data_IF_201178969275
#
_entry.id   IF_201178969275
#
_cell.length_a   1.000
_cell.length_b   1.000
_cell.length_c   1.000
_cell.angle_alpha   90.00
_cell.angle_beta   90.00
_cell.angle_gamma   90.00
#
_symmetry.space_group_name_H-M   'P 1'
#
loop_
_entity.id
_entity.type
_entity.pdbx_description
1 polymer ?
#
# COMPACT_ATOMS: atom_id res chain seq x y z
N UNK A 1 7.10 -19.44 -31.19
CA UNK A 1 8.63 -19.11 -30.93
C UNK A 1 8.91 -18.49 -29.35
N UNK A 2 10.23 -19.05 -28.87
CA UNK A 2 10.22 -18.48 -27.23
C UNK A 2 11.12 -17.38 -27.73
N UNK A 3 10.44 -16.74 -26.84
CA UNK A 3 10.90 -15.10 -26.36
C UNK A 3 11.75 -14.77 -25.05
N UNK A 4 12.92 -14.27 -25.77
CA UNK A 4 13.97 -13.39 -24.75
C UNK A 4 13.36 -12.62 -23.70
N UNK A 5 13.76 -11.70 -22.70
CA UNK A 5 13.60 -11.06 -21.71
C UNK A 5 13.31 -9.49 -22.57
N UNK A 6 14.12 -8.90 -23.29
CA UNK A 6 13.70 -7.88 -23.90
C UNK A 6 12.33 -8.04 -24.48
N UNK A 7 12.27 -8.78 -25.69
CA UNK A 7 10.88 -9.32 -26.33
C UNK A 7 10.03 -9.33 -25.60
N UNK A 8 9.61 -10.23 -24.71
CA UNK A 8 8.75 -10.40 -23.48
C UNK A 8 8.19 -9.01 -22.76
N UNK A 9 9.10 -8.30 -22.49
CA UNK A 9 9.05 -7.15 -21.64
C UNK A 9 8.27 -6.33 -22.64
N UNK A 10 9.14 -5.87 -23.59
CA UNK A 10 7.70 -5.29 -25.11
C UNK A 10 7.20 -5.87 -25.37
N UNK A 11 6.79 -6.55 -25.64
CA UNK A 11 5.10 -7.00 -26.15
C UNK A 11 4.03 -7.68 -25.10
N UNK A 12 4.17 -7.61 -23.76
CA UNK A 12 3.60 -7.60 -22.46
C UNK A 12 3.18 -5.65 -22.11
N UNK A 13 4.11 -4.92 -22.12
CA UNK A 13 3.69 -3.25 -21.89
C UNK A 13 3.13 -3.42 -23.24
N UNK A 14 2.84 -3.88 -24.54
CA UNK A 14 2.16 -3.09 -25.70
C UNK A 14 0.61 -3.41 -25.38
N UNK A 15 0.96 -4.72 -24.97
CA UNK A 15 -0.58 -5.61 -25.12
C UNK A 15 -1.08 -4.75 -23.60
N UNK A 16 -0.32 -4.77 -22.08
CA UNK A 16 -0.87 -4.31 -21.36
C UNK A 16 -1.40 -3.02 -21.39
N UNK A 17 -0.59 -1.67 -22.20
CA UNK A 17 -1.03 -0.38 -22.51
C UNK A 17 -2.74 0.27 -23.33
N UNK A 18 -2.60 -0.89 -24.32
CA UNK A 18 -4.45 -1.22 -24.97
C UNK A 18 -5.07 -1.60 -24.47
N UNK A 19 -5.16 -2.70 -23.21
CA UNK A 19 -6.30 -3.14 -22.52
C UNK A 19 -6.83 -2.15 -21.38
N UNK A 20 -5.63 -0.95 -20.33
CA UNK A 20 -5.85 -0.30 -19.83
C UNK A 20 -6.71 0.83 -19.92
N UNK A 21 -6.92 1.68 -20.81
CA UNK A 21 -7.64 2.58 -21.42
C UNK A 21 -9.11 2.40 -20.71
N UNK A 22 -9.66 1.36 -20.66
CA UNK A 22 -11.09 1.05 -20.35
C UNK A 22 -11.18 1.82 -18.37
N UNK A 23 -9.78 1.41 -17.96
CA UNK A 23 -10.25 1.33 -16.32
C UNK A 23 -9.25 2.19 -16.07
N UNK A 24 -9.15 3.27 -16.25
CA UNK A 24 -8.70 4.98 -15.75
C UNK A 24 -7.43 4.84 -15.45
N UNK A 25 -6.48 3.78 -15.67
CA UNK A 25 -5.59 3.41 -15.46
C UNK A 25 -4.28 4.67 -16.51
N UNK A 26 -3.13 5.12 -15.89
CA UNK A 26 -2.24 5.75 -17.23
C UNK A 26 -0.50 4.60 -17.03
N UNK A 27 -0.26 4.31 -17.67
CA UNK A 27 1.18 3.65 -17.83
C UNK A 27 2.33 4.53 -17.92
N UNK A 28 2.85 4.29 -17.35
CA UNK A 28 4.19 4.96 -17.28
C UNK A 28 5.78 4.25 -17.23
N UNK A 29 6.21 3.53 -17.83
CA UNK A 29 7.04 2.33 -17.46
C UNK A 29 6.25 1.31 -17.11
N UNK A 30 7.15 0.92 -15.62
CA UNK A 30 6.50 -0.11 -14.73
C UNK A 30 5.88 0.45 -13.87
N UNK A 31 4.78 1.37 -14.22
CA UNK A 31 4.12 2.00 -12.91
C UNK A 31 2.33 2.40 -13.83
N UNK A 32 1.49 2.03 -13.31
CA UNK A 32 -0.03 2.17 -13.38
C UNK A 32 -0.42 3.31 -12.69
N UNK A 33 -1.06 3.93 -12.73
CA UNK A 33 -1.52 4.98 -12.18
C UNK A 33 -3.26 5.39 -12.30
N UNK A 34 -3.94 5.30 -11.25
CA UNK A 34 -5.27 5.80 -11.54
C UNK A 34 -5.44 7.75 -10.63
N UNK A 35 -5.47 8.52 -10.95
CA UNK A 35 -5.85 9.78 -10.56
C UNK A 35 -6.92 9.89 -9.68
N UNK A 36 -7.38 9.99 -8.28
CA UNK A 36 -8.39 10.31 -7.43
C UNK A 36 -8.72 12.09 -7.44
N UNK A 37 -9.73 12.46 -6.94
CA UNK A 37 -9.78 13.82 -6.17
C UNK A 37 -8.84 14.19 -4.97
N UNK A 38 -9.22 12.25 -3.97
CA UNK A 38 -8.55 13.08 -2.55
C UNK A 38 -7.40 12.16 -2.33
N UNK A 39 -5.99 11.61 -3.75
CA UNK A 39 -5.04 11.04 -3.94
C UNK A 39 -5.03 10.42 -5.14
N UNK A 40 -4.37 9.37 -5.18
CA UNK A 40 -3.78 8.15 -6.11
C UNK A 40 -4.02 6.76 -6.12
N UNK A 41 -3.86 6.08 -7.15
CA UNK A 41 -3.65 4.40 -6.97
C UNK A 41 -2.51 4.21 -7.70
N UNK A 42 -1.76 3.52 -7.19
CA UNK A 42 -1.03 2.48 -7.74
C UNK A 42 -0.66 1.77 -8.01
N UNK A 43 -0.16 0.74 -9.32
CA UNK A 43 0.50 -0.06 -9.22
C UNK A 43 1.78 -0.66 -10.25
N UNK A 44 3.00 -0.94 -8.71
CA UNK A 44 3.86 -0.99 -9.44
C UNK A 44 4.25 -2.58 -10.07
N UNK A 45 4.82 -2.48 -11.30
CA UNK A 45 5.52 -3.88 -11.82
C UNK A 45 6.64 -3.91 -12.22
N UNK A 46 7.44 -5.06 -12.02
CA UNK A 46 8.47 -4.97 -12.02
C UNK A 46 8.99 -6.05 -14.01
N UNK A 47 9.87 -5.62 -14.47
CA UNK A 47 9.87 -5.70 -15.43
C UNK A 47 10.01 -7.64 -15.75
N UNK A 48 9.31 -8.00 -16.68
CA UNK A 48 8.82 -9.43 -16.44
C UNK A 48 10.36 -10.09 -16.60
N UNK A 49 10.91 -11.08 -15.64
CA UNK A 49 12.06 -12.06 -15.11
C UNK A 49 12.24 -13.30 -15.68
N UNK A 50 12.82 -14.04 -15.76
CA UNK A 50 13.02 -15.55 -15.95
C UNK A 50 13.05 -16.38 -14.56
N UNK A 51 12.46 -17.14 -14.57
CA UNK A 51 12.50 -18.06 -12.83
C UNK A 51 12.09 -19.43 -13.39
N UNK A 52 12.77 -20.38 -13.47
CA UNK A 52 12.78 -21.46 -13.50
C UNK A 52 12.10 -22.12 -14.99
N UNK A 53 12.71 -21.13 -16.08
CA UNK A 53 12.65 -21.64 -17.54
C UNK A 53 11.05 -21.14 -18.02
N UNK A 54 9.96 -20.26 -17.17
CA UNK A 54 9.27 -19.45 -17.14
C UNK A 54 9.55 -17.76 -16.73
N UNK A 55 8.19 -16.91 -17.47
CA UNK A 55 8.17 -15.75 -17.18
C UNK A 55 7.49 -15.36 -16.14
N UNK A 56 7.64 -14.29 -15.34
CA UNK A 56 7.51 -14.14 -14.09
C UNK A 56 7.01 -12.54 -13.80
N UNK A 57 5.81 -12.28 -13.17
CA UNK A 57 5.73 -11.16 -13.28
C UNK A 57 5.85 -10.77 -11.76
N UNK A 58 5.96 -9.80 -11.19
CA UNK A 58 5.56 -9.45 -9.86
C UNK A 58 4.85 -8.12 -9.79
N UNK A 59 4.09 -7.84 -9.00
CA UNK A 59 3.64 -6.44 -8.76
C UNK A 59 3.43 -5.85 -7.57
N UNK A 60 3.29 -5.03 -7.10
CA UNK A 60 2.84 -4.50 -5.86
C UNK A 60 1.64 -3.45 -6.05
N UNK A 61 0.49 -3.43 -5.46
CA UNK A 61 -0.28 -2.16 -5.28
C UNK A 61 -0.33 -1.31 -3.72
N UNK A 62 -0.67 0.13 -4.60
CA UNK A 62 -0.54 0.96 -3.66
C UNK A 62 -1.13 2.22 -3.60
N UNK A 63 -1.59 2.94 -2.70
CA UNK A 63 -2.79 4.22 -2.68
C UNK A 63 -2.22 5.14 -1.96
N UNK A 64 -2.39 6.57 -2.14
CA UNK A 64 -2.08 7.55 -1.76
C UNK A 64 -3.36 7.80 -1.42
N UNK A 65 -3.76 8.54 0.20
CA UNK A 65 -5.10 9.06 0.59
C UNK A 65 -4.76 10.16 0.86
N UNK A 66 -5.04 11.49 0.25
CA UNK A 66 -4.41 12.89 0.72
C UNK A 66 -4.43 13.70 2.06
N UNK A 67 -5.86 13.40 2.68
CA UNK A 67 -6.05 13.48 3.72
C UNK A 67 -5.10 13.09 5.32
N UNK A 68 -4.66 11.48 4.41
CA UNK A 68 -3.81 11.19 5.47
C UNK A 68 -2.53 11.33 5.38
N UNK A 69 -1.76 11.21 3.91
CA UNK A 69 -1.09 11.70 3.67
C UNK A 69 -0.12 12.77 3.82
N UNK A 70 -1.12 13.86 3.69
CA UNK A 70 -0.65 15.44 3.65
C UNK A 70 -0.45 15.96 5.85
N UNK A 71 -1.52 15.27 6.32
CA UNK A 71 -0.86 15.68 7.55
C UNK A 71 0.27 14.82 8.13
N UNK A 72 0.81 13.49 7.61
CA UNK A 72 2.15 12.71 7.33
C UNK A 72 3.17 13.57 6.99
N UNK A 73 2.95 14.28 5.49
CA UNK A 73 4.01 14.85 5.07
C UNK A 73 5.00 16.00 6.00
N UNK A 74 3.42 16.33 6.50
CA UNK A 74 3.80 17.73 7.12
C UNK A 74 4.85 17.64 8.40
N UNK A 75 5.29 15.91 8.80
CA UNK A 75 5.70 15.84 10.00
C UNK A 75 6.88 14.71 9.45
N UNK A 76 6.92 13.88 8.12
CA UNK A 76 7.78 12.65 7.75
C UNK A 76 9.47 13.76 7.46
N UNK A 77 9.35 15.07 7.19
CA UNK A 77 10.69 15.67 7.14
C UNK A 77 11.39 16.18 8.57
N UNK A 78 10.69 16.11 9.60
CA UNK A 78 11.01 16.28 10.85
C UNK A 78 11.90 14.82 10.87
N UNK A 79 11.30 13.88 10.96
CA UNK A 79 11.98 12.68 11.28
C UNK A 79 13.38 11.99 10.08
N UNK A 80 12.80 12.81 8.83
CA UNK A 80 14.02 12.01 7.37
C UNK A 80 14.91 13.20 7.02
N UNK A 81 15.05 14.09 7.77
CA UNK A 81 15.88 15.28 7.19
C UNK A 81 16.94 14.74 6.33
N UNK A 82 17.18 14.48 4.67
CA UNK A 82 17.83 15.04 3.87
C UNK A 82 17.40 13.77 2.82
N UNK A 83 17.60 14.21 1.70
CA UNK A 83 18.26 13.77 0.36
C UNK A 83 17.73 12.58 -0.61
N UNK A 84 15.83 12.44 -0.26
CA UNK A 84 15.16 11.18 -0.83
C UNK A 84 14.59 12.08 -1.93
N UNK A 85 15.16 11.92 -3.08
CA UNK A 85 14.74 12.40 -4.35
C UNK A 85 12.95 12.60 -4.17
N UNK A 86 12.12 13.44 -4.51
CA UNK A 86 10.66 13.67 -5.00
C UNK A 86 9.91 12.42 -5.28
N UNK A 87 11.01 11.56 -5.79
CA UNK A 87 9.82 10.37 -6.97
C UNK A 87 10.06 8.69 -5.61
N UNK A 88 10.18 8.50 -4.80
CA UNK A 88 10.48 6.94 -4.57
C UNK A 88 10.53 6.99 -2.35
N UNK A 89 9.71 7.99 -1.84
CA UNK A 89 9.32 7.72 -0.80
C UNK A 89 7.98 7.61 -0.69
N UNK A 90 7.72 6.15 -0.71
CA UNK A 90 6.53 5.79 -0.05
C UNK A 90 5.47 6.02 0.69
N UNK A 91 4.73 6.67 0.21
CA UNK A 91 3.63 8.01 1.09
C UNK A 91 2.44 7.45 0.31
N UNK A 92 2.14 6.08 0.68
CA UNK A 92 0.84 5.37 0.38
C UNK A 92 0.84 4.07 0.99
N UNK A 93 -0.51 3.33 1.33
CA UNK A 93 -0.54 2.20 1.72
C UNK A 93 -0.42 1.08 0.63
N UNK A 94 0.48 0.00 0.90
CA UNK A 94 0.26 -1.14 0.20
C UNK A 94 -0.35 -2.06 0.64
N UNK A 95 -1.35 -2.46 -0.81
CA UNK A 95 -2.00 -3.95 -0.65
C UNK A 95 -1.30 -5.20 -0.87
N UNK A 96 -1.03 -5.89 0.21
CA UNK A 96 0.00 -7.16 -0.30
C UNK A 96 -1.20 -8.11 -0.82
N UNK A 97 -1.00 -9.48 -1.41
CA UNK A 97 -1.97 -10.47 -1.92
C UNK A 97 -2.84 -10.91 -0.99
N UNK A 98 -2.27 -10.78 0.66
CA UNK A 98 -3.62 -11.68 1.52
C UNK A 98 -4.65 -10.39 1.60
N UNK A 99 -4.81 -9.41 1.63
CA UNK A 99 -5.74 -8.28 1.80
C UNK A 99 -6.14 -8.38 0.25
N UNK A 100 -5.77 -8.19 -0.98
CA UNK A 100 -6.20 -7.83 -2.29
C UNK A 100 -7.27 -9.48 -2.11
N UNK A 101 -6.87 -10.39 -1.76
CA UNK A 101 -7.61 -11.44 -2.56
C UNK A 101 -8.72 -11.92 -0.73
N UNK A 102 -8.57 -11.29 0.06
CA UNK A 102 -9.77 -11.55 1.35
C UNK A 102 -8.91 -13.07 2.04
N UNK A 103 -7.83 -13.15 2.06
CA UNK A 103 -7.39 -14.75 2.40
C UNK A 103 -7.36 -14.37 4.37
N UNK A 104 -8.16 -15.80 4.71
CA UNK A 104 -8.34 -15.64 6.27
C UNK A 104 -6.75 -16.03 7.00
N UNK A 105 -6.35 -15.41 8.04
CA UNK A 105 -5.38 -15.65 8.87
C UNK A 105 -5.38 -17.40 9.45
N UNK A 106 -4.23 -17.94 8.44
CA UNK A 106 -3.76 -19.52 8.80
C UNK A 106 -2.85 -19.44 9.93
N UNK A 107 -2.74 -19.91 11.00
CA UNK A 107 -1.77 -19.92 11.68
C UNK A 107 -0.38 -21.00 11.48
N UNK A 108 -1.05 -22.10 10.74
CA UNK A 108 -0.59 -23.06 10.33
C UNK A 108 0.42 -22.69 8.84
N UNK A 109 -0.07 -21.57 8.18
CA UNK A 109 0.28 -21.52 6.79
C UNK A 109 1.22 -20.02 6.66
N UNK A 110 2.02 -20.10 8.07
CA UNK A 110 2.65 -17.97 8.00
C UNK A 110 3.51 -17.73 7.16
N UNK A 111 3.73 -19.07 6.35
CA UNK A 111 5.02 -18.45 5.72
C UNK A 111 4.60 -17.76 3.94
N UNK A 112 3.24 -18.58 3.52
CA UNK A 112 2.24 -18.19 2.52
C UNK A 112 1.66 -16.72 2.94
N UNK A 113 1.16 -16.48 4.49
CA UNK A 113 0.83 -14.94 4.76
C UNK A 113 1.78 -14.63 4.38
N UNK A 114 3.09 -14.30 4.65
CA UNK A 114 4.21 -12.98 4.72
C UNK A 114 4.46 -13.02 2.90
N UNK A 115 3.50 -13.43 1.97
CA UNK A 115 3.99 -13.39 0.90
C UNK A 115 3.20 -11.74 0.48
N UNK A 116 3.88 -10.31 0.45
CA UNK A 116 3.55 -9.16 0.37
C UNK A 116 3.07 -9.37 -0.98
N UNK A 117 4.02 -10.27 -2.01
CA UNK A 117 3.76 -10.16 -3.41
C UNK A 117 2.69 -11.13 -4.31
N UNK A 118 2.77 -11.04 -4.85
CA UNK A 118 2.05 -12.39 -6.27
C UNK A 118 2.97 -11.91 -7.17
N UNK A 119 3.09 -13.18 -7.67
CA UNK A 119 3.46 -13.66 -9.34
C UNK A 119 2.49 -14.34 -10.12
N UNK A 120 2.84 -14.12 -11.38
CA UNK A 120 2.33 -14.47 -12.22
C UNK A 120 3.37 -15.26 -13.03
N UNK A 121 3.21 -16.45 -13.39
CA UNK A 121 4.14 -17.46 -14.60
C UNK A 121 3.42 -17.72 -15.73
N UNK A 122 4.18 -17.89 -16.58
CA UNK A 122 3.44 -17.88 -18.34
C UNK A 122 4.95 -18.46 -18.91
N UNK A 123 4.51 -19.17 -20.08
CA UNK A 123 5.87 -19.98 -20.77
C UNK A 123 6.65 -18.89 -21.47
N UNK A 124 7.49 -18.65 -21.98
CA UNK A 124 8.35 -17.73 -22.35
C UNK A 124 8.06 -17.76 -24.17
N UNK A 125 6.47 -17.34 -24.56
CA UNK A 125 5.71 -17.89 -26.04
C UNK A 125 5.19 -16.32 -26.57
N UNK A 126 4.62 -15.73 -27.12
CA UNK A 126 3.68 -14.64 -27.53
C UNK A 126 2.74 -15.06 -27.06
N UNK A 127 1.95 -16.12 -26.89
CA UNK A 127 0.67 -16.92 -26.30
C UNK A 127 0.75 -16.68 -24.44
N UNK A 128 2.03 -16.87 -23.98
CA UNK A 128 2.39 -17.45 -23.13
C UNK A 128 2.20 -15.56 -22.07
N UNK A 129 2.74 -14.61 -23.12
CA UNK A 129 2.94 -13.22 -22.82
C UNK A 129 1.33 -12.94 -22.51
N UNK A 130 0.21 -13.66 -23.94
CA UNK A 130 -0.91 -12.50 -23.78
C UNK A 130 -1.88 -13.46 -22.36
N UNK A 131 -1.87 -14.85 -21.96
CA UNK A 131 -1.77 -15.69 -20.70
C UNK A 131 -1.50 -14.88 -19.21
N UNK A 132 -0.01 -14.04 -19.26
CA UNK A 132 0.18 -13.04 -18.20
C UNK A 132 -0.52 -12.09 -18.50
N UNK A 133 -0.85 -11.34 -19.13
CA UNK A 133 -1.53 -9.87 -19.18
C UNK A 133 -2.64 -10.36 -19.37
N UNK A 134 -3.17 -11.38 -19.66
CA UNK A 134 -4.64 -11.33 -18.88
C UNK A 134 -4.87 -11.86 -17.37
N UNK A 135 -4.68 -12.63 -16.71
CA UNK A 135 -3.94 -13.18 -15.37
C UNK A 135 -4.08 -11.89 -14.66
N UNK A 136 -2.83 -10.89 -15.17
CA UNK A 136 -2.53 -9.67 -14.60
C UNK A 136 -4.21 -8.48 -14.70
N UNK A 137 -4.55 -8.86 -15.66
CA UNK A 137 -5.45 -7.59 -15.23
C UNK A 137 -6.84 -8.52 -14.89
N UNK A 138 -7.01 -9.47 -14.83
CA UNK A 138 -8.39 -10.08 -13.86
C UNK A 138 -7.92 -9.82 -12.58
N UNK A 139 -6.66 -10.20 -12.08
CA UNK A 139 -6.19 -9.49 -10.78
C UNK A 139 -6.23 -8.28 -10.48
N UNK A 140 -6.24 -7.37 -11.43
CA UNK A 140 -6.68 -5.61 -11.21
C UNK A 140 -7.82 -5.77 -11.30
N UNK A 141 -8.70 -6.14 -11.74
CA UNK A 141 -10.11 -6.01 -12.19
C UNK A 141 -10.95 -6.76 -11.06
N UNK A 142 -10.61 -7.52 -10.67
CA UNK A 142 -11.56 -8.31 -9.44
C UNK A 142 -11.20 -8.16 -8.04
N UNK A 143 -9.64 -7.76 -8.05
CA UNK A 143 -8.89 -7.70 -6.66
C UNK A 143 -8.25 -6.28 -6.31
N UNK A 144 -7.62 -5.85 -7.27
CA UNK A 144 -7.49 -4.61 -6.30
C UNK A 144 -8.17 -3.51 -6.51
N UNK A 145 -9.42 -3.13 -7.90
CA UNK A 145 -10.18 -2.11 -8.02
C UNK A 145 -11.00 -2.17 -7.17
N UNK A 146 -11.49 -3.46 -6.77
CA UNK A 146 -12.09 -3.57 -5.30
C UNK A 146 -11.99 -3.23 -4.02
N UNK A 147 -10.46 -3.75 -3.85
CA UNK A 147 -10.03 -3.47 -2.62
C UNK A 147 -9.77 -1.64 -2.59
N UNK A 148 -8.90 -1.10 -3.80
CA UNK A 148 -9.06 0.29 -3.74
C UNK A 148 -10.61 1.00 -3.20
N UNK A 149 -11.23 0.90 -3.76
CA UNK A 149 -12.71 1.43 -4.12
C UNK A 149 -13.26 1.09 -2.56
N UNK A 150 -12.94 -0.26 -1.85
CA UNK A 150 -13.83 -0.53 -0.48
C UNK A 150 -12.53 0.49 0.53
N UNK A 151 -11.27 0.35 0.62
CA UNK A 151 -10.44 1.44 1.30
C UNK A 151 -10.41 3.09 0.68
N UNK A 152 -11.56 3.41 -0.41
CA UNK A 152 -11.75 5.03 -0.13
C UNK A 152 -12.42 5.49 1.01
N UNK A 153 -13.87 4.25 1.87
CA UNK A 153 -14.03 4.46 2.88
C UNK A 153 -13.50 4.17 4.31
N UNK A 154 -12.81 5.77 4.48
CA UNK A 154 -12.11 5.85 5.50
C UNK A 154 -12.35 5.18 7.33
N UNK A 155 -13.80 4.73 7.58
CA UNK A 155 -14.36 4.43 8.01
C UNK A 155 -13.99 2.64 7.88
N UNK A 156 -13.94 2.08 7.11
CA UNK A 156 -13.66 0.82 6.63
C UNK A 156 -12.20 0.52 6.89
N UNK A 157 -11.76 1.23 6.64
CA UNK A 157 -10.16 1.35 6.57
C UNK A 157 -9.90 1.52 8.07
N UNK A 158 -9.81 2.51 8.81
CA UNK A 158 -9.67 2.46 10.47
C UNK A 158 -10.25 1.42 11.09
N UNK A 159 -11.63 1.00 11.02
CA UNK A 159 -11.92 -0.27 10.88
C UNK A 159 -10.90 -1.56 10.97
N UNK A 160 -10.68 -1.70 9.72
CA UNK A 160 -9.62 -2.97 9.36
C UNK A 160 -8.02 -2.63 9.95
N UNK A 161 -7.66 -1.54 10.12
CA UNK A 161 -6.00 -1.10 10.90
C UNK A 161 -6.43 -0.75 12.34
N UNK A 162 -7.61 -0.45 13.44
CA UNK A 162 -7.67 -0.44 14.63
C UNK A 162 -8.71 -1.58 15.35
N UNK A 163 -9.31 -2.47 14.45
CA UNK A 163 -10.63 -3.12 15.04
C UNK A 163 -9.32 -4.55 15.97
N UNK A 164 -8.47 -4.67 15.33
CA UNK A 164 -7.45 -6.36 15.85
C UNK A 164 -6.31 -6.37 15.89
N UNK A 165 -5.88 -6.97 16.84
CA UNK A 165 -4.31 -6.84 17.30
C UNK A 165 -3.87 -7.92 16.55
N UNK A 166 -4.34 -8.88 15.96
CA UNK A 166 -4.15 -10.07 15.46
C UNK A 166 -3.51 -9.87 13.84
N UNK A 167 -4.13 -8.86 13.76
CA UNK A 167 -3.70 -8.09 12.34
C UNK A 167 -2.91 -7.38 12.03
N UNK A 168 -1.70 -7.17 13.17
CA UNK A 168 -0.77 -6.47 13.19
C UNK A 168 -0.12 -6.41 12.70
N UNK A 169 0.38 -7.74 11.98
CA UNK A 169 1.56 -7.87 11.39
C UNK A 169 1.38 -7.94 9.48
N UNK A 170 -0.05 -7.87 9.66
CA UNK A 170 -0.82 -7.82 8.23
C UNK A 170 -1.11 -6.16 7.83
N UNK A 171 -0.96 -5.37 8.84
CA UNK A 171 -1.26 -3.65 8.81
C UNK A 171 -0.09 -3.18 9.03
N UNK A 172 1.00 -3.34 9.88
CA UNK A 172 2.42 -2.84 9.08
C UNK A 172 2.63 -2.99 8.13
N UNK A 173 2.51 -3.90 7.65
CA UNK A 173 3.43 -4.20 5.99
C UNK A 173 2.50 -3.25 4.72
N UNK A 174 1.55 -2.87 5.72
CA UNK A 174 0.71 -1.70 4.55
C UNK A 174 1.38 -0.58 4.50
N UNK A 175 2.24 -0.31 5.12
CA UNK A 175 3.07 0.91 5.61
C UNK A 175 4.79 0.79 6.08
N UNK A 176 5.11 0.60 4.51
CA UNK A 176 6.74 0.39 4.30
C UNK A 176 7.44 1.42 4.90
N UNK A 177 6.87 2.25 6.00
CA UNK A 177 7.36 3.42 6.56
C UNK A 177 7.45 3.54 7.84
N UNK A 178 8.34 4.02 8.64
CA UNK A 178 8.49 4.19 10.07
C UNK A 178 7.11 5.30 10.65
N UNK A 179 5.85 5.18 9.87
CA UNK A 179 4.95 5.82 9.92
C UNK A 179 3.16 5.56 10.34
N UNK A 180 3.61 4.33 10.00
CA UNK A 180 2.59 3.28 10.73
C UNK A 180 1.49 3.79 11.81
N UNK A 181 2.35 3.76 13.02
CA UNK A 181 1.75 4.37 14.28
C UNK A 181 1.14 5.93 14.36
N UNK A 182 1.83 6.08 13.84
CA UNK A 182 1.22 8.10 13.08
C UNK A 182 0.08 7.94 12.30
N UNK A 183 0.01 7.22 11.02
CA UNK A 183 -1.08 6.73 9.63
C UNK A 183 -2.06 6.27 10.82
N UNK A 184 -1.98 5.34 11.39
CA UNK A 184 -3.62 4.51 12.54
C UNK A 184 -3.91 6.26 13.02
N UNK A 185 -3.57 6.66 14.18
CA UNK A 185 -4.27 8.21 14.57
C UNK A 185 -4.68 8.74 14.20
N UNK A 186 -3.84 9.37 12.54
CA UNK A 186 -4.58 10.19 11.88
C UNK A 186 -5.72 9.64 11.03
N UNK A 187 -5.96 8.61 10.62
CA UNK A 187 -7.36 7.58 9.99
C UNK A 187 -7.66 7.31 10.97
N UNK A 188 -8.15 7.37 12.62
CA UNK A 188 -8.77 6.68 13.80
C UNK A 188 -9.57 8.34 13.54
N UNK A 189 -9.04 9.68 13.25
CA UNK A 189 -9.70 10.50 13.55
C UNK A 189 -10.27 11.23 12.37
N UNK A 190 -9.99 11.02 11.46
CA UNK A 190 -10.65 11.43 9.91
C UNK A 190 -12.21 10.41 10.00
N UNK A 191 -11.67 9.22 10.54
CA UNK A 191 -12.48 8.30 10.56
C UNK A 191 -14.06 8.73 11.71
N UNK A 192 -13.64 9.42 12.72
CA UNK A 192 -14.37 9.72 13.71
C UNK A 192 -14.58 8.63 14.88
N UNK A 193 -13.36 8.08 14.48
CA UNK A 193 -13.99 6.88 15.39
C UNK A 193 -13.60 7.36 16.81
N UNK A 194 -14.49 5.97 17.65
CA UNK A 194 -14.93 6.71 18.89
C UNK A 194 -14.14 6.87 20.08
N UNK A 195 -13.21 5.68 19.67
CA UNK A 195 -12.05 4.89 20.35
C UNK A 195 -10.89 5.95 20.31
N UNK A 196 -11.24 6.55 19.44
CA UNK A 196 -9.47 7.65 19.29
C UNK A 196 -8.96 7.56 20.08
N UNK A 197 -9.47 7.83 21.54
CA UNK A 197 -7.85 8.24 22.56
C UNK A 197 -7.41 6.75 22.90
N UNK A 198 -8.21 5.61 22.80
CA UNK A 198 -7.67 4.52 22.79
C UNK A 198 -6.44 4.16 21.97
N UNK A 199 -6.87 4.50 20.58
CA UNK A 199 -5.79 4.43 20.04
C UNK A 199 -4.25 5.32 19.79
N UNK A 200 -5.11 6.37 20.56
CA UNK A 200 -3.46 7.14 20.62
C UNK A 200 -2.67 6.80 21.93
N UNK A 201 -3.52 5.90 22.74
CA UNK A 201 -2.47 5.65 23.68
C UNK A 201 -1.74 4.37 23.54
N UNK A 202 -2.54 3.58 22.39
CA UNK A 202 -1.89 2.38 22.20
C UNK A 202 -0.77 2.38 21.58
N UNK A 203 -1.17 3.52 20.24
CA UNK A 203 0.36 4.06 19.45
C UNK A 203 1.26 4.59 20.45
N UNK A 204 1.32 5.34 20.94
CA UNK A 204 2.22 6.23 22.32
C UNK A 204 2.59 4.92 23.40
N UNK A 205 2.03 3.65 23.66
CA UNK A 205 2.78 2.61 23.93
C UNK A 205 3.55 1.61 23.35
N UNK A 206 3.27 1.71 22.31
CA UNK A 206 3.93 1.29 21.19
C UNK A 206 5.22 1.72 20.53
N UNK A 207 5.33 3.23 20.41
CA UNK A 207 6.53 3.55 20.39
C UNK A 207 7.46 3.87 21.60
N UNK A 208 6.67 3.51 23.02
CA UNK A 208 7.98 3.59 24.40
C UNK A 208 8.22 2.04 24.76
N UNK A 209 6.87 1.03 23.58
CA UNK A 209 7.34 -0.20 24.30
C UNK A 209 8.33 -1.31 23.34
N UNK A 210 8.33 -1.16 22.07
CA UNK A 210 8.96 -1.62 21.00
C UNK A 210 10.08 -1.41 20.92
N UNK A 211 11.07 -2.67 21.22
CA UNK A 211 12.61 -2.41 20.29
C UNK A 211 13.20 -2.57 19.37
N UNK A 212 12.19 -1.61 18.62
CA UNK A 212 11.80 -1.26 17.57
C UNK A 212 12.71 -0.09 17.29
N UNK A 213 13.22 0.59 18.44
CA UNK A 213 13.99 1.54 18.64
C UNK A 213 15.81 1.57 18.54
N UNK A 214 16.35 -0.33 17.81
CA UNK A 214 17.81 -0.37 17.63
C UNK A 214 17.58 -0.16 16.06
N UNK A 215 18.10 1.30 15.91
CA UNK A 215 18.13 1.84 14.49
C UNK A 215 18.63 3.57 14.48
N UNK A 216 17.34 4.39 14.10
CA UNK A 216 18.16 5.31 13.53
C UNK A 216 17.17 6.96 14.41
N UNK A 217 16.87 6.89 15.16
CA UNK A 217 16.57 7.83 16.06
C UNK A 217 16.62 7.49 17.44
N UNK A 218 16.75 9.06 18.48
CA UNK A 218 16.00 8.51 20.06
C UNK A 218 15.21 8.58 20.12
N UNK A 219 14.36 7.40 20.76
CA UNK A 219 13.22 7.61 21.86
C UNK A 219 12.27 9.14 21.65
N UNK A 220 12.84 10.09 22.23
CA UNK A 220 12.50 11.16 22.70
C UNK A 220 11.76 11.71 21.35
N UNK A 221 12.43 11.76 20.33
CA UNK A 221 12.19 12.40 18.73
C UNK A 221 11.13 11.68 18.12
N UNK A 222 10.50 10.50 18.48
CA UNK A 222 8.94 9.41 17.85
C UNK A 222 8.18 10.19 18.97
N UNK A 223 8.71 10.26 20.48
CA UNK A 223 7.41 10.97 21.29
C UNK A 223 7.32 11.92 20.90
N UNK A 224 8.43 12.70 20.93
CA UNK A 224 8.47 14.77 20.53
C UNK A 224 7.04 14.45 18.94
N UNK A 225 7.36 13.87 17.93
CA UNK A 225 6.47 13.82 17.06
C UNK A 225 5.16 13.25 17.47
N UNK A 226 4.90 12.20 17.84
CA UNK A 226 3.46 11.74 18.15
C UNK A 226 2.65 12.87 19.37
N UNK A 227 3.54 13.35 20.27
CA UNK A 227 2.53 15.01 20.61
C UNK A 227 2.39 16.01 19.79
N UNK A 228 3.46 16.49 18.71
CA UNK A 228 3.07 17.28 17.40
C UNK A 228 1.50 16.87 17.02
N UNK A 229 1.74 15.34 16.16
CA UNK A 229 0.89 14.76 15.41
C UNK A 229 -0.53 15.14 16.28
N UNK A 230 -0.54 14.27 17.31
CA UNK A 230 -1.97 14.31 18.45
C UNK A 230 -2.42 15.52 18.93
N UNK A 231 -1.77 16.62 19.28
CA UNK A 231 -1.82 18.18 19.19
C UNK A 231 -2.91 19.09 17.77
N UNK A 232 -2.45 18.10 16.89
CA UNK A 232 -2.48 18.90 15.58
C UNK A 232 -4.25 18.50 15.10
N UNK A 233 -4.24 16.76 15.54
CA UNK A 233 -5.29 16.37 15.42
C UNK A 233 -6.67 16.73 16.41
N UNK A 234 -5.86 17.25 17.50
CA UNK A 234 -7.15 17.68 18.24
C UNK A 234 -8.14 18.86 17.41
N UNK A 235 -7.90 19.67 16.69
CA UNK A 235 -8.18 20.47 15.50
C UNK A 235 -8.68 19.98 14.45
N UNK A 236 -8.40 18.99 14.31
CA UNK A 236 -9.13 17.85 12.81
C UNK A 236 -10.27 18.13 13.29
N UNK A 237 -11.75 18.04 12.23
CA UNK A 237 -12.50 17.46 12.37
C UNK A 237 -12.55 16.19 11.36
N UNK A 238 -13.76 15.19 11.91
CA UNK A 238 -14.24 14.12 11.16
C UNK A 238 -14.43 14.22 9.66
N UNK A 239 -14.05 13.46 9.11
CA UNK A 239 -14.16 13.72 7.32
C UNK A 239 -16.05 14.04 6.95
N UNK A 240 -16.54 14.96 6.95
CA UNK A 240 -18.18 14.80 6.67
C UNK A 240 -18.54 13.70 5.28
N UNK A 241 -17.58 13.54 4.25
CA UNK A 241 -18.19 12.12 3.86
C UNK A 241 -17.19 11.39 3.96
N UNK A 242 -17.38 10.09 4.79
CA UNK A 242 -16.60 8.85 4.62
C UNK A 242 -15.80 8.65 3.09
N UNK A 243 -16.58 8.63 2.33
CA UNK A 243 -16.44 7.99 0.85
C UNK A 243 -15.29 9.31 0.39
N UNK A 244 -13.86 8.81 0.05
CA UNK A 244 -12.85 9.73 -0.58
C UNK A 244 -12.56 9.29 -2.02
N UNK A 245 -13.69 9.81 -3.08
CA UNK A 245 -13.47 10.02 -4.44
C UNK A 245 -11.84 10.45 -5.51
#
# INVERSE_FOLDING_TARGET
MKLNKPQGNKAFRNLLKAELTDIGFKQKGGVLTRQKKNGFEQIDFEEIDFWNGQFRLWYSASKRIEPVEGVWDDYFLDIFPLGVGEEYVTRTIYFNASILREYQYDPMNMIKWRRMNDYHFADPTEEGIHELVGKFLETIKSYIIPTFDKYNNIQLLDAFINERPEYFFEVMHLFPDRGFEYKKMIIAKLAGNKDYELVCEAVRKDITTTEYVQGDLPMEKYLSLYEKIYERLKTVAPLANPILD
#
